data_IF_304708761013
#
_entry.id   IF_304708761013
#
_cell.length_a   1.000
_cell.length_b   1.000
_cell.length_c   1.000
_cell.angle_alpha   90.00
_cell.angle_beta   90.00
_cell.angle_gamma   90.00
#
_symmetry.space_group_name_H-M   'P 1'
#
loop_
_entity.id
_entity.type
_entity.pdbx_description
1 polymer ?
#
# COMPACT_ATOMS: atom_id res chain seq x y z
N UNK A 1 -20.70 -10.85 9.14
CA UNK A 1 -21.33 -9.07 9.76
C UNK A 1 -20.18 -9.15 11.08
N UNK A 2 -19.59 -7.84 11.25
CA UNK A 2 -18.94 -7.04 12.02
C UNK A 2 -18.97 -7.98 13.54
N UNK A 3 -18.28 -8.28 13.90
CA UNK A 3 -17.91 -9.03 15.57
C UNK A 3 -17.36 -8.15 16.34
N UNK A 4 -17.41 -7.62 17.58
CA UNK A 4 -16.62 -7.02 18.61
C UNK A 4 -15.20 -7.07 18.92
N UNK A 5 -15.04 -5.68 18.67
CA UNK A 5 -13.28 -5.58 18.55
C UNK A 5 -12.66 -6.58 17.02
N UNK A 6 -13.50 -5.80 15.98
CA UNK A 6 -12.86 -6.26 14.77
C UNK A 6 -11.93 -5.81 13.91
N UNK A 7 -10.72 -6.02 13.56
CA UNK A 7 -9.73 -4.60 12.99
C UNK A 7 -9.50 -5.01 11.70
N UNK A 8 -9.95 -6.04 10.98
CA UNK A 8 -9.85 -6.65 9.64
C UNK A 8 -11.22 -6.28 9.27
N UNK A 9 -11.13 -6.96 7.53
CA UNK A 9 -12.50 -7.00 7.02
C UNK A 9 -13.05 -7.77 7.29
N UNK A 10 -14.71 -7.89 6.93
CA UNK A 10 -15.45 -8.91 6.90
C UNK A 10 -15.27 -10.16 6.51
N UNK A 11 -15.28 -11.57 6.33
CA UNK A 11 -14.80 -12.55 5.10
C UNK A 11 -15.94 -12.08 4.28
N UNK A 12 -15.33 -12.47 3.32
CA UNK A 12 -15.50 -12.13 1.96
C UNK A 12 -16.82 -12.82 1.18
N UNK A 13 -18.10 -12.28 0.87
CA UNK A 13 -19.30 -13.59 0.72
C UNK A 13 -19.11 -13.62 -1.32
N UNK A 14 -18.43 -12.89 -1.98
CA UNK A 14 -18.12 -12.43 -3.54
C UNK A 14 -16.52 -12.75 -3.39
N UNK A 15 -16.78 -13.36 -4.97
CA UNK A 15 -15.42 -12.82 -5.95
C UNK A 15 -14.67 -11.30 -5.79
N UNK A 16 -15.71 -10.97 -5.85
CA UNK A 16 -14.90 -9.24 -5.74
C UNK A 16 -14.35 -8.90 -4.52
N UNK A 17 -15.37 -9.26 -3.28
CA UNK A 17 -14.46 -8.99 -2.05
C UNK A 17 -13.26 -9.85 -1.67
N UNK A 18 -13.04 -10.86 -1.95
CA UNK A 18 -12.06 -11.72 -1.90
C UNK A 18 -10.53 -10.95 -2.50
N UNK A 19 -10.74 -10.64 -3.82
CA UNK A 19 -10.01 -10.11 -4.60
C UNK A 19 -9.92 -8.62 -4.05
N UNK A 20 -10.64 -7.85 -3.33
CA UNK A 20 -10.26 -6.34 -2.39
C UNK A 20 -9.42 -6.67 -1.27
N UNK A 21 -9.62 -7.99 -0.88
CA UNK A 21 -8.99 -8.60 0.81
C UNK A 21 -7.47 -8.89 0.48
N UNK A 22 -7.68 -9.75 -0.73
CA UNK A 22 -5.91 -9.97 -1.15
C UNK A 22 -5.12 -8.37 -1.85
N UNK A 23 -6.08 -7.99 -2.74
CA UNK A 23 -4.97 -6.64 -2.73
C UNK A 23 -4.48 -5.47 -1.66
N UNK A 24 -5.69 -5.58 -0.41
CA UNK A 24 -5.52 -4.82 0.59
C UNK A 24 -3.64 -5.63 1.67
N UNK A 25 -4.01 -6.90 1.71
CA UNK A 25 -3.00 -7.58 2.78
C UNK A 25 -1.57 -7.03 1.66
N UNK A 26 -1.68 -7.61 0.29
CA UNK A 26 -0.87 -6.89 -0.28
C UNK A 26 -0.21 -5.41 -0.07
N UNK A 27 -1.12 -4.40 -0.09
CA UNK A 27 -0.61 -2.74 -0.01
C UNK A 27 -0.26 -2.50 1.49
N UNK A 28 -0.90 -3.27 2.39
CA UNK A 28 -0.32 -3.20 3.83
C UNK A 28 0.85 -3.84 4.14
N UNK A 29 1.54 -4.71 3.53
CA UNK A 29 2.33 -5.39 3.24
C UNK A 29 3.75 -4.37 3.18
N UNK A 30 3.25 -4.20 2.08
CA UNK A 30 4.45 -2.52 1.60
C UNK A 30 4.18 -1.26 2.13
N UNK A 31 3.41 -0.94 2.61
CA UNK A 31 3.28 -0.02 3.98
C UNK A 31 4.13 -0.24 4.91
N UNK A 32 3.83 -1.40 5.92
CA UNK A 32 4.88 -2.02 6.88
C UNK A 32 6.03 -1.95 6.16
N UNK A 33 6.45 -1.88 4.86
CA UNK A 33 8.26 -2.13 4.97
C UNK A 33 8.52 -0.85 4.49
N UNK A 34 7.50 0.75 4.30
CA UNK A 34 8.01 1.79 4.01
C UNK A 34 8.07 2.16 5.48
N UNK A 35 7.02 2.30 6.45
CA UNK A 35 7.03 2.17 7.79
C UNK A 35 8.54 2.10 8.46
N UNK A 36 8.70 0.57 8.44
CA UNK A 36 10.23 0.23 8.83
C UNK A 36 11.10 1.01 8.83
N UNK A 37 11.55 1.09 7.43
CA UNK A 37 12.83 1.74 7.00
C UNK A 37 12.92 2.48 7.19
N UNK A 38 11.69 3.75 7.47
CA UNK A 38 12.07 5.36 7.68
C UNK A 38 12.03 5.66 9.08
N UNK A 39 11.46 4.41 10.02
CA UNK A 39 11.68 4.60 11.44
C UNK A 39 13.21 4.14 11.65
N UNK A 40 13.71 2.78 11.45
CA UNK A 40 15.08 2.52 11.52
C UNK A 40 16.20 3.92 10.95
N UNK A 41 15.72 4.41 9.64
CA UNK A 41 17.15 5.75 9.86
C UNK A 41 16.30 6.75 10.78
N UNK A 42 15.30 7.15 11.63
CA UNK A 42 15.26 7.79 12.45
C UNK A 42 15.52 7.53 14.03
N UNK A 43 15.77 6.21 14.10
CA UNK A 43 16.55 5.82 14.42
C UNK A 43 17.86 5.90 15.18
N UNK A 44 18.26 5.64 13.75
CA UNK A 44 19.64 5.88 13.67
C UNK A 44 20.41 7.67 13.87
N UNK A 45 19.29 8.21 13.05
CA UNK A 45 19.83 9.72 13.33
C UNK A 45 19.72 9.90 14.85
N UNK A 46 18.62 9.72 15.73
CA UNK A 46 18.80 10.00 16.91
C UNK A 46 19.85 9.35 17.92
N UNK A 47 20.44 7.99 17.49
CA UNK A 47 21.42 7.46 18.55
C UNK A 47 22.74 7.99 17.69
N UNK A 48 23.03 8.65 16.51
CA UNK A 48 24.45 9.15 16.43
C UNK A 48 24.98 10.56 16.68
N UNK A 49 26.34 10.27 17.69
CA UNK A 49 26.41 11.41 18.12
C UNK A 49 27.65 12.39 17.07
N UNK A 50 27.88 11.95 16.00
CA UNK A 50 29.19 12.72 15.09
C UNK A 50 28.13 13.82 14.66
N UNK A 51 29.15 14.86 14.01
CA UNK A 51 28.57 15.76 13.50
C UNK A 51 29.01 15.84 12.51
N UNK A 52 28.08 16.17 11.25
CA UNK A 52 28.84 16.69 9.94
C UNK A 52 28.65 17.88 9.70
N UNK A 53 29.17 18.77 9.56
CA UNK A 53 28.78 20.10 9.01
C UNK A 53 28.88 20.22 7.95
N UNK A 54 29.37 19.46 6.89
CA UNK A 54 29.46 19.65 5.18
C UNK A 54 28.51 19.17 4.54
N UNK A 55 27.82 18.14 5.22
CA UNK A 55 26.12 17.77 4.45
C UNK A 55 25.34 18.48 3.99
N UNK A 56 25.70 19.64 3.21
CA UNK A 56 24.72 20.70 3.38
C UNK A 56 23.75 20.68 2.27
N UNK A 57 24.50 19.93 0.69
CA UNK A 57 23.79 19.73 0.04
C UNK A 57 24.46 18.89 -0.89
N UNK A 58 23.25 17.33 -1.28
CA UNK A 58 23.77 16.02 -1.59
C UNK A 58 22.78 15.66 -2.44
N UNK A 59 22.85 16.41 -3.97
CA UNK A 59 21.54 15.40 -4.96
C UNK A 59 21.28 14.37 -4.72
N UNK A 60 23.03 13.87 -4.83
CA UNK A 60 22.68 11.92 -5.11
C UNK A 60 21.66 11.66 -4.44
N UNK A 61 21.67 11.77 -3.06
CA UNK A 61 20.65 11.28 -1.66
C UNK A 61 18.85 11.59 -1.77
N UNK A 62 19.16 12.77 -2.75
CA UNK A 62 17.50 13.49 -2.87
C UNK A 62 17.24 12.45 -4.42
N UNK A 63 18.35 12.09 -5.04
CA UNK A 63 17.53 11.30 -6.02
C UNK A 63 17.46 9.98 -5.81
N UNK A 64 18.20 9.17 -5.05
CA UNK A 64 18.06 8.03 -4.44
C UNK A 64 16.86 7.73 -3.97
N UNK A 65 16.28 8.87 -3.47
CA UNK A 65 15.15 8.56 -1.86
C UNK A 65 13.88 9.40 -2.72
N UNK A 66 14.13 9.72 -3.92
CA UNK A 66 12.92 10.11 -4.63
C UNK A 66 12.40 8.94 -5.89
N UNK A 67 13.74 8.04 -5.99
CA UNK A 67 13.63 7.44 -7.09
C UNK A 67 12.84 6.02 -6.18
N UNK A 68 13.46 5.80 -5.08
CA UNK A 68 13.23 4.60 -4.57
C UNK A 68 11.80 4.50 -3.95
N UNK A 69 10.34 5.36 -4.01
CA UNK A 69 9.41 5.60 -3.50
C UNK A 69 8.43 5.36 -4.71
N UNK A 70 8.78 5.78 -5.84
CA UNK A 70 8.40 6.33 -7.49
C UNK A 70 8.07 4.81 -7.46
N UNK A 71 9.16 3.88 -7.49
CA UNK A 71 9.18 2.43 -7.89
C UNK A 71 8.33 1.28 -6.99
N UNK A 72 8.17 1.43 -5.70
CA UNK A 72 7.05 1.45 -4.76
C UNK A 72 5.96 1.13 -4.76
N UNK A 73 5.48 2.87 -5.33
CA UNK A 73 4.45 2.99 -6.03
C UNK A 73 3.84 2.21 -7.02
N UNK A 74 4.42 2.88 -8.08
CA UNK A 74 4.18 1.70 -9.29
C UNK A 74 3.90 0.38 -9.05
N UNK A 75 4.60 -0.59 -8.03
CA UNK A 75 4.31 -1.71 -7.70
C UNK A 75 3.09 -2.00 -7.07
N UNK A 76 2.44 -0.68 -6.58
CA UNK A 76 1.18 -0.92 -5.81
C UNK A 76 -0.19 -0.64 -6.72
N UNK A 77 0.54 -0.25 -8.07
CA UNK A 77 -0.41 0.74 -8.89
C UNK A 77 -0.75 -0.37 -9.92
N UNK A 78 0.05 -1.69 -10.60
CA UNK A 78 -0.35 -2.65 -11.25
C UNK A 78 -1.19 -3.51 -10.56
N UNK A 79 -1.37 -3.84 -9.43
CA UNK A 79 -2.46 -5.14 -9.20
C UNK A 79 -3.65 -3.93 -8.52
N UNK A 80 -3.30 -2.93 -8.35
CA UNK A 80 -4.70 -2.09 -8.46
C UNK A 80 -5.62 -2.06 -9.91
N UNK A 81 -4.66 -1.59 -10.67
CA UNK A 81 -5.46 -1.32 -12.20
C UNK A 81 -6.29 -3.05 -12.63
N UNK A 82 -5.27 -3.51 -11.99
CA UNK A 82 -5.92 -5.10 -12.72
C UNK A 82 -7.38 -5.30 -11.60
N UNK A 83 -7.43 -5.07 -10.82
CA UNK A 83 -8.54 -5.07 -9.26
C UNK A 83 -9.93 -4.55 -9.99
N UNK A 84 -9.51 -3.08 -10.53
CA UNK A 84 -10.38 -2.44 -10.70
C UNK A 84 -10.98 -2.68 -12.30
N UNK A 85 -10.47 -3.14 -12.84
CA UNK A 85 -10.74 -3.73 -14.42
C UNK A 85 -11.79 -4.77 -14.34
N UNK A 86 -11.09 -5.62 -13.24
CA UNK A 86 -12.16 -6.93 -13.10
C UNK A 86 -13.32 -6.69 -12.69
N UNK A 87 -13.80 -5.78 -11.43
CA UNK A 87 -14.63 -5.45 -10.86
C UNK A 87 -15.72 -4.99 -12.28
N UNK A 88 -15.19 -4.12 -12.67
CA UNK A 88 -16.08 -3.32 -14.11
C UNK A 88 -16.44 -4.42 -15.05
N UNK A 89 -15.74 -5.48 -15.75
CA UNK A 89 -16.32 -6.51 -16.17
C UNK A 89 -17.34 -7.39 -15.96
N UNK A 90 -17.36 -7.83 -14.52
CA UNK A 90 -18.31 -8.63 -13.74
C UNK A 90 -19.31 -8.15 -13.53
N UNK A 91 -19.39 -7.02 -13.62
CA UNK A 91 -20.73 -6.08 -12.80
C UNK A 91 -22.28 -5.91 -14.35
N UNK A 92 -21.79 -6.82 -15.40
CA UNK A 92 -22.85 -6.89 -16.40
C UNK A 92 -24.46 -8.00 -15.54
N UNK A 93 -25.57 -7.71 -15.02
CA UNK A 93 -25.86 -8.42 -14.38
C UNK A 93 -26.62 -9.23 -15.23
N UNK A 94 -26.62 -11.11 -15.49
CA UNK A 94 -26.91 -11.60 -16.56
C UNK A 94 -28.07 -12.00 -15.98
N UNK A 95 -28.90 -11.88 -14.48
CA UNK A 95 -29.74 -12.65 -14.17
C UNK A 95 -30.88 -11.73 -14.09
N UNK A 96 -30.43 -10.56 -13.25
CA UNK A 96 -31.64 -10.13 -12.24
C UNK A 96 -31.07 -8.43 -11.80
N UNK A 97 -32.17 -7.73 -12.23
CA UNK A 97 -31.75 -6.28 -11.72
C UNK A 97 -32.70 -5.92 -10.75
N UNK A 98 -32.25 -5.78 -9.57
CA UNK A 98 -33.11 -4.52 -8.88
C UNK A 98 -32.94 -2.88 -8.90
N UNK A 99 -34.01 -2.24 -9.65
CA UNK A 99 -34.38 -0.67 -8.95
C UNK A 99 -34.87 -0.52 -8.14
N UNK A 100 -34.27 0.32 -7.01
CA UNK A 100 -35.12 0.81 -6.47
C UNK A 100 -36.48 1.67 -6.46
#
# INVERSE_FOLDING_TARGET
MSHWNMYSFQDPNSPYADNLNLFHNFTMISLMMIISLTFLIMIDISMNKFINRFLLKNHNIEILWTIMPIFILMIIAFPSLKTLYFIDEMWNPTFLTIKS
#
